data_IF_176581706493
#
_entry.id   IF_176581706493
#
_cell.length_a   1.000
_cell.length_b   1.000
_cell.length_c   1.000
_cell.angle_alpha   90.00
_cell.angle_beta   90.00
_cell.angle_gamma   90.00
#
_symmetry.space_group_name_H-M   'P 1'
#
loop_
_entity.id
_entity.type
_entity.pdbx_description
1 polymer ?
#
# COMPACT_ATOMS: atom_id res chain seq x y z
N UNK A 1 11.32 19.44 5.77
CA UNK A 1 10.39 18.60 4.40
C UNK A 1 11.50 18.77 3.19
N UNK A 2 11.81 17.69 2.24
CA UNK A 2 10.39 17.64 1.25
C UNK A 2 10.18 16.64 1.01
N UNK A 3 8.62 16.22 0.93
CA UNK A 3 8.20 15.22 -0.18
C UNK A 3 8.84 15.25 -1.80
N UNK A 4 9.58 15.58 -2.10
CA UNK A 4 10.56 15.51 -2.85
C UNK A 4 11.18 14.80 -3.49
N UNK A 5 12.15 14.08 -2.05
CA UNK A 5 12.99 13.71 -2.26
C UNK A 5 12.17 11.89 -2.51
N UNK A 6 11.19 12.06 -0.91
CA UNK A 6 10.44 10.30 -1.15
C UNK A 6 9.50 10.80 -2.40
N UNK A 7 9.19 11.55 -3.25
CA UNK A 7 8.71 11.36 -4.31
C UNK A 7 9.42 10.68 -5.63
N UNK A 8 10.45 11.65 -5.61
CA UNK A 8 11.45 11.25 -6.37
C UNK A 8 12.34 9.38 -6.73
N UNK A 9 12.19 8.89 -5.10
CA UNK A 9 12.62 7.97 -5.12
C UNK A 9 11.53 7.04 -5.12
N UNK A 10 10.73 7.19 -4.71
CA UNK A 10 9.39 6.32 -5.07
C UNK A 10 8.93 5.60 -6.47
N UNK A 11 8.86 4.38 -6.74
CA UNK A 11 8.27 4.07 -8.02
C UNK A 11 6.40 4.22 -7.89
N UNK A 12 6.52 5.37 -8.16
CA UNK A 12 5.04 5.71 -8.85
C UNK A 12 4.50 5.26 -9.87
N UNK A 13 4.84 4.62 -10.72
CA UNK A 13 4.13 3.79 -11.58
C UNK A 13 3.98 2.35 -11.22
N UNK A 14 4.26 2.01 -9.85
CA UNK A 14 3.88 0.71 -9.22
C UNK A 14 2.59 0.89 -8.25
N UNK A 15 1.73 2.55 -8.69
CA UNK A 15 0.73 2.34 -7.59
C UNK A 15 -0.84 1.99 -7.97
N UNK A 16 -1.93 1.52 -7.68
CA UNK A 16 -2.55 1.32 -8.02
C UNK A 16 -3.89 2.49 -9.60
N UNK A 17 -3.63 3.73 -9.05
CA UNK A 17 -4.15 5.05 -9.80
C UNK A 17 -2.83 5.60 -10.61
N UNK A 18 -1.61 4.87 -10.91
CA UNK A 18 -0.77 5.37 -11.57
C UNK A 18 -1.09 5.41 -13.34
N UNK A 19 -0.27 6.41 -13.97
CA UNK A 19 -0.85 6.17 -15.30
C UNK A 19 -0.39 5.03 -16.31
N UNK A 20 1.07 4.25 -16.02
CA UNK A 20 1.40 2.91 -16.17
C UNK A 20 0.72 1.84 -16.08
N UNK A 21 0.03 2.05 -15.07
CA UNK A 21 -1.31 1.00 -14.57
C UNK A 21 -2.79 1.39 -15.34
N UNK A 22 -2.95 2.55 -16.13
CA UNK A 22 -4.00 2.84 -16.86
C UNK A 22 -4.68 1.85 -17.85
N UNK A 23 -4.14 0.73 -18.19
CA UNK A 23 -4.37 -0.20 -18.98
C UNK A 23 -4.23 -1.71 -18.22
N UNK A 24 -3.87 -1.70 -17.11
CA UNK A 24 -3.63 -2.65 -16.26
C UNK A 24 -5.03 -3.21 -16.22
N UNK A 25 -4.98 -4.65 -15.80
CA UNK A 25 -6.20 -5.34 -15.75
C UNK A 25 -7.06 -5.22 -14.83
N UNK A 26 -8.65 -5.05 -14.92
CA UNK A 26 -9.15 -5.21 -13.96
C UNK A 26 -10.60 -6.22 -13.76
N UNK A 27 -11.05 -6.61 -13.13
CA UNK A 27 -12.39 -7.48 -12.98
C UNK A 27 -12.96 -6.96 -13.91
N UNK A 28 -13.71 -7.85 -15.25
CA UNK A 28 -14.70 -7.02 -15.52
C UNK A 28 -16.18 -6.89 -14.60
N UNK A 29 -17.18 -6.10 -15.14
CA UNK A 29 -18.31 -6.03 -14.22
C UNK A 29 -18.85 -7.38 -14.20
N UNK A 30 -19.20 -7.63 -13.21
CA UNK A 30 -20.37 -8.83 -12.59
C UNK A 30 -19.15 -10.06 -12.90
N UNK A 31 -17.89 -10.00 -12.88
CA UNK A 31 -16.65 -11.10 -12.75
C UNK A 31 -16.54 -11.24 -11.46
N UNK A 32 -15.89 -12.38 -11.09
CA UNK A 32 -15.10 -12.63 -9.70
C UNK A 32 -15.21 -11.61 -8.33
N UNK A 33 -17.18 -11.55 -8.43
CA UNK A 33 -17.75 -10.75 -7.51
C UNK A 33 -17.80 -11.60 -5.92
N UNK A 34 -18.06 -12.88 -5.99
CA UNK A 34 -17.85 -13.11 -4.86
C UNK A 34 -16.40 -13.34 -3.89
N UNK A 35 -15.33 -13.36 -4.48
CA UNK A 35 -13.95 -13.05 -4.98
C UNK A 35 -13.70 -11.87 -3.64
N UNK A 36 -14.09 -10.94 -4.70
CA UNK A 36 -14.02 -9.33 -4.28
C UNK A 36 -14.37 -9.17 -2.87
N UNK A 37 -16.02 -9.62 -2.94
CA UNK A 37 -16.92 -9.30 -1.60
C UNK A 37 -16.42 -9.72 -0.10
N UNK A 38 -15.58 -11.04 -0.36
CA UNK A 38 -15.28 -11.93 0.56
C UNK A 38 -14.08 -11.15 1.12
N UNK A 39 -13.32 -10.36 0.47
CA UNK A 39 -11.88 -9.37 0.53
C UNK A 39 -12.45 -8.49 1.16
N UNK A 40 -13.62 -7.86 0.55
CA UNK A 40 -14.14 -6.55 1.20
C UNK A 40 -14.53 -6.77 2.44
N UNK A 41 -14.83 -7.95 2.98
CA UNK A 41 -16.01 -8.27 4.22
C UNK A 41 -14.74 -8.29 5.00
N UNK A 42 -13.66 -9.25 4.93
CA UNK A 42 -12.73 -9.24 5.80
C UNK A 42 -11.95 -7.91 6.33
N UNK A 43 -11.62 -7.07 4.75
CA UNK A 43 -11.50 -5.47 5.27
C UNK A 43 -12.02 -4.47 6.14
N UNK A 44 -13.33 -5.03 6.10
CA UNK A 44 -14.09 -3.86 6.75
C UNK A 44 -14.73 -5.12 8.54
N UNK A 45 -15.05 -5.87 8.41
CA UNK A 45 -15.29 -6.91 9.41
C UNK A 45 -13.94 -7.63 10.18
N UNK A 46 -13.25 -7.62 9.54
CA UNK A 46 -12.02 -8.33 10.07
C UNK A 46 -12.40 -10.24 10.39
N UNK A 47 -11.58 -11.17 10.54
CA UNK A 47 -12.48 -12.31 10.86
C UNK A 47 -13.03 -12.55 12.02
N UNK A 48 -14.06 -12.86 12.50
CA UNK A 48 -14.50 -13.10 13.75
C UNK A 48 -14.26 -14.10 14.89
N UNK A 49 -12.53 -13.90 15.00
CA UNK A 49 -11.71 -14.50 15.64
C UNK A 49 -11.13 -14.35 16.43
N UNK A 50 -10.59 -14.77 18.08
CA UNK A 50 -10.43 -13.74 18.70
C UNK A 50 -9.08 -13.65 18.88
N UNK A 51 -8.36 -14.10 17.95
CA UNK A 51 -7.12 -13.23 17.32
C UNK A 51 -7.20 -12.78 15.85
N UNK A 52 -7.48 -11.87 14.89
CA UNK A 52 -8.00 -11.84 14.15
C UNK A 52 -6.44 -11.67 13.09
N UNK A 53 -6.89 -12.41 12.00
CA UNK A 53 -5.35 -12.28 11.03
C UNK A 53 -5.00 -10.76 10.49
N UNK A 54 -4.02 -10.53 10.30
CA UNK A 54 -3.94 -9.06 9.89
C UNK A 54 -2.97 -9.09 8.48
N UNK A 55 -2.72 -10.32 7.64
CA UNK A 55 -2.53 -10.64 6.22
C UNK A 55 -3.41 -11.09 5.70
N UNK A 56 -4.48 -11.28 4.39
CA UNK A 56 -4.86 -12.21 3.52
C UNK A 56 -3.53 -12.43 2.27
N UNK A 57 -3.96 -14.10 2.31
CA UNK A 57 -2.66 -14.04 0.88
C UNK A 57 -3.95 -14.69 -0.11
N UNK A 58 -4.02 -13.69 -1.09
CA UNK A 58 -4.49 -14.14 -2.71
C UNK A 58 -3.91 -15.03 -3.46
N UNK A 59 -4.15 -16.27 -3.26
CA UNK A 59 -3.44 -17.48 -4.17
C UNK A 59 -4.37 -18.69 -5.38
N UNK A 60 -3.68 -18.88 -6.65
CA UNK A 60 -4.19 -19.45 -7.35
C UNK A 60 -3.39 -19.49 -8.56
N UNK A 61 -3.52 -20.39 -9.36
CA UNK A 61 -2.70 -20.55 -10.87
C UNK A 61 -2.64 -19.74 -11.75
N UNK A 62 -1.06 -19.37 -12.72
CA UNK A 62 -1.30 -18.03 -13.24
C UNK A 62 -2.44 -18.00 -14.19
N UNK A 63 -2.59 -17.00 -14.68
CA UNK A 63 -3.42 -16.56 -15.70
C UNK A 63 -5.10 -16.36 -15.16
N UNK A 64 -5.36 -17.03 -13.82
CA UNK A 64 -6.77 -16.88 -13.05
C UNK A 64 -7.42 -15.77 -12.74
N UNK A 65 -6.53 -14.35 -13.18
CA UNK A 65 -6.61 -13.00 -12.92
C UNK A 65 -6.48 -12.27 -11.56
N UNK A 66 -5.89 -13.02 -10.47
CA UNK A 66 -5.94 -12.13 -9.61
C UNK A 66 -5.31 -10.68 -9.47
N UNK A 67 -4.38 -10.81 -10.07
CA UNK A 67 -3.54 -9.13 -10.41
C UNK A 67 -5.13 -7.84 -10.45
N UNK A 68 -6.02 -9.11 -11.81
CA UNK A 68 -7.54 -8.11 -11.85
C UNK A 68 -7.89 -8.01 -10.32
N UNK A 69 -8.15 -8.69 -9.93
CA UNK A 69 -8.83 -8.76 -8.63
C UNK A 69 -8.24 -7.69 -7.75
N UNK A 70 -6.84 -7.82 -7.55
CA UNK A 70 -6.02 -6.78 -6.24
C UNK A 70 -6.66 -5.40 -6.99
N UNK A 71 -6.31 -5.29 -8.26
CA UNK A 71 -6.32 -4.03 -8.98
C UNK A 71 -8.10 -3.74 -8.52
N UNK A 72 -9.00 -4.36 -9.20
CA UNK A 72 -10.63 -4.16 -8.08
C UNK A 72 -10.70 -3.86 -6.92
N UNK A 73 -10.17 -4.07 -6.37
CA UNK A 73 -9.95 -4.19 -4.96
C UNK A 73 -9.45 -3.27 -4.57
N UNK A 74 -8.22 -2.83 -4.69
CA UNK A 74 -6.93 -1.28 -4.31
C UNK A 74 -7.90 0.27 -5.02
N UNK A 75 -9.08 -0.35 -6.47
CA UNK A 75 -9.56 0.87 -6.57
C UNK A 75 -11.07 1.28 -5.45
N UNK A 76 -11.46 -0.02 -5.50
CA UNK A 76 -12.59 -0.25 -4.14
C UNK A 76 -12.84 0.65 -3.14
N UNK A 77 -11.47 -0.16 -2.36
CA UNK A 77 -10.91 0.66 -1.29
C UNK A 77 -10.26 2.02 -1.00
N UNK A 78 -9.92 2.24 -2.33
CA UNK A 78 -9.28 3.82 -2.30
C UNK A 78 -10.86 5.16 -2.72
N UNK A 79 -12.09 4.57 -3.57
CA UNK A 79 -13.37 5.34 -3.50
C UNK A 79 -14.31 5.14 -2.15
N UNK A 80 -13.90 3.95 -1.20
CA UNK A 80 -14.38 3.86 0.49
C UNK A 80 -13.49 4.74 0.90
N UNK A 81 -12.02 5.37 0.95
CA UNK A 81 -11.55 6.12 1.78
C UNK A 81 -10.72 5.08 2.81
N UNK A 82 -11.05 3.62 2.59
CA UNK A 82 -9.90 2.71 2.97
C UNK A 82 -8.58 2.23 2.72
N UNK A 83 -7.89 2.41 1.36
CA UNK A 83 -6.67 1.96 0.80
C UNK A 83 -5.78 3.09 1.70
N UNK A 84 -4.76 2.58 2.49
CA UNK A 84 -3.77 3.02 3.30
C UNK A 84 -2.61 3.34 1.48
N UNK A 85 -2.32 2.97 0.76
CA UNK A 85 -1.31 2.27 -0.22
C UNK A 85 -1.55 1.02 -0.84
N UNK A 86 -0.94 1.33 -2.31
CA UNK A 86 -0.69 -0.25 -3.20
C UNK A 86 0.46 0.16 -3.43
N UNK A 87 0.71 -1.35 -4.05
CA UNK A 87 1.79 -1.72 -4.51
C UNK A 87 1.56 -2.65 -5.33
N UNK A 88 1.74 -2.69 -6.71
CA UNK A 88 1.95 -3.66 -7.93
C UNK A 88 3.27 -3.93 -8.36
N UNK A 89 4.03 -4.76 -8.46
CA UNK A 89 5.40 -5.23 -9.09
C UNK A 89 4.90 -5.91 -10.07
N UNK A 90 5.94 -5.89 -11.33
CA UNK A 90 5.83 -5.79 -12.52
C UNK A 90 7.20 -6.14 -13.17
N UNK A 91 7.11 -7.77 -13.85
CA UNK A 91 8.09 -7.93 -14.43
C UNK A 91 8.20 -7.14 -16.20
N UNK A 92 7.26 -6.28 -16.43
CA UNK A 92 7.14 -6.42 -17.64
C UNK A 92 7.38 -4.87 -17.94
N UNK A 93 7.47 -4.11 -16.62
CA UNK A 93 7.24 -2.71 -16.83
C UNK A 93 9.08 -2.60 -16.64
N UNK A 94 10.08 -1.96 -17.91
CA UNK A 94 11.39 -2.15 -18.02
C UNK A 94 12.02 -0.82 -17.07
N UNK A 95 11.20 -0.32 -16.14
CA UNK A 95 12.16 0.50 -15.03
C UNK A 95 12.53 -0.61 -13.94
N UNK A 96 13.58 -0.43 -14.12
CA UNK A 96 14.49 -1.40 -12.37
C UNK A 96 13.82 -0.50 -11.47
N UNK A 97 13.21 0.26 -11.47
CA UNK A 97 12.53 0.80 -10.36
C UNK A 97 11.13 0.22 -9.96
N UNK A 98 10.35 -0.63 -10.23
CA UNK A 98 8.98 -1.52 -9.80
C UNK A 98 9.56 -2.67 -9.37
N UNK A 99 10.67 -3.04 -9.90
CA UNK A 99 10.95 -4.28 -9.11
C UNK A 99 11.97 -4.06 -7.80
N UNK A 100 12.33 -3.16 -7.38
CA UNK A 100 12.83 -2.59 -6.52
C UNK A 100 12.38 -2.91 -4.51
N UNK A 101 12.63 -4.14 -3.98
CA UNK A 101 11.87 -4.37 -2.42
C UNK A 101 12.10 -2.86 -1.75
N UNK A 102 13.32 -2.13 -1.58
CA UNK A 102 13.42 -0.50 -1.32
C UNK A 102 12.65 0.45 -1.99
N UNK A 103 12.25 0.25 -3.07
CA UNK A 103 11.46 1.51 -3.25
C UNK A 103 9.56 0.96 -3.22
N UNK A 104 9.74 -0.60 -2.96
CA UNK A 104 8.27 -0.53 -2.33
C UNK A 104 8.06 -0.15 -1.07
N UNK A 105 9.15 -0.50 -0.04
CA UNK A 105 9.08 0.64 1.57
C UNK A 105 8.88 2.36 1.18
N UNK A 106 9.73 2.49 0.07
CA UNK A 106 9.96 4.44 0.06
C UNK A 106 8.36 4.51 -0.64
N UNK A 107 7.76 4.06 -1.23
CA UNK A 107 6.46 4.04 -2.57
C UNK A 107 5.54 3.91 -1.03
N UNK A 108 5.42 3.10 -0.14
CA UNK A 108 4.65 3.24 0.80
C UNK A 108 4.59 4.46 1.69
N UNK A 109 5.65 4.59 1.95
CA UNK A 109 6.64 5.57 2.85
C UNK A 109 5.28 7.29 2.69
N UNK A 110 5.68 7.14 0.91
CA UNK A 110 5.38 8.39 0.07
C UNK A 110 3.45 8.48 -0.06
N UNK A 111 2.62 7.09 -0.24
CA UNK A 111 1.80 7.42 0.11
C UNK A 111 0.90 7.60 1.47
N UNK A 112 1.56 6.99 2.66
CA UNK A 112 1.51 7.34 3.88
C UNK A 112 1.43 8.77 3.96
N UNK A 113 2.51 9.40 3.41
CA UNK A 113 2.43 10.60 4.14
C UNK A 113 1.82 11.60 3.13
N UNK A 114 0.95 11.24 1.54
CA UNK A 114 0.50 11.63 1.13
C UNK A 114 -1.39 11.15 0.93
N UNK A 115 -1.28 10.67 2.35
CA UNK A 115 -2.79 9.78 2.21
C UNK A 115 -3.82 11.28 3.60
N UNK A 116 -4.78 11.56 3.26
CA UNK A 116 -5.47 12.71 3.86
C UNK A 116 -5.67 12.65 5.30
N UNK A 117 -5.96 11.50 5.50
CA UNK A 117 -6.13 11.10 7.07
C UNK A 117 -5.18 11.03 8.28
N UNK A 118 -3.90 10.51 7.36
CA UNK A 118 -2.65 10.17 7.54
C UNK A 118 -1.14 11.13 8.03
N UNK A 119 -1.54 12.38 6.92
CA UNK A 119 -0.62 12.81 6.86
C UNK A 119 -0.08 14.34 7.84
N UNK A 120 -0.99 14.43 8.49
CA UNK A 120 -1.10 15.51 9.81
C UNK A 120 -0.43 14.62 11.15
N UNK A 121 -0.64 13.27 11.18
CA UNK A 121 -0.02 12.29 12.32
C UNK A 121 1.59 11.69 11.31
N UNK A 122 1.24 10.40 11.16
CA UNK A 122 2.32 9.44 10.70
C UNK A 122 3.00 10.25 9.35
N UNK A 123 2.23 11.14 8.38
CA UNK A 123 3.26 11.36 7.42
C UNK A 123 4.60 12.56 7.90
N UNK A 124 4.05 13.23 8.74
CA UNK A 124 4.72 13.98 9.89
C UNK A 124 6.11 13.42 10.51
N UNK A 125 5.88 12.05 10.83
CA UNK A 125 6.61 11.54 11.73
C UNK A 125 7.92 10.92 10.19
N UNK A 126 7.15 10.22 9.00
CA UNK A 126 8.13 9.62 7.99
C UNK A 126 8.86 10.94 7.27
N UNK A 127 8.45 12.63 7.73
CA UNK A 127 8.90 13.62 6.60
C UNK A 127 10.12 14.10 7.75
N UNK A 128 10.10 14.11 9.26
CA UNK A 128 10.73 14.19 10.15
C UNK A 128 12.25 13.07 9.80
N UNK A 129 11.75 11.94 9.80
CA UNK A 129 12.80 10.58 9.32
C UNK A 129 13.56 11.45 8.54
N UNK A 130 13.09 11.20 7.26
CA UNK A 130 13.97 11.17 5.72
C UNK A 130 14.86 12.83 6.38
N UNK A 131 14.39 13.92 7.14
CA UNK A 131 15.01 15.19 7.16
C UNK A 131 16.06 14.68 8.19
N UNK A 132 15.92 14.21 9.53
CA UNK A 132 17.22 13.46 10.51
C UNK A 132 18.25 13.01 9.70
N UNK A 133 17.61 11.77 8.43
CA UNK A 133 18.90 11.31 7.98
C UNK A 133 18.28 10.92 6.52
N UNK A 134 19.18 11.74 5.89
CA UNK A 134 18.79 11.62 4.37
C UNK A 134 19.91 10.79 3.71
N UNK A 135 20.29 9.92 4.71
CA UNK A 135 20.97 8.75 4.14
C UNK A 135 20.13 7.27 3.90
N UNK A 136 19.02 7.82 4.53
CA UNK A 136 18.02 6.24 4.66
C UNK A 136 17.74 5.46 3.83
N UNK A 137 17.43 6.77 2.69
CA UNK A 137 17.22 5.49 0.79
C UNK A 137 18.44 4.88 0.38
N UNK A 138 19.65 4.80 1.18
CA UNK A 138 20.76 3.88 0.69
C UNK A 138 20.81 2.71 1.96
N UNK A 139 20.01 2.96 3.07
CA UNK A 139 20.04 1.48 4.01
C UNK A 139 19.34 0.70 3.56
N UNK A 140 19.49 -0.39 4.36
CA UNK A 140 18.63 -1.95 4.35
C UNK A 140 17.36 -1.77 4.04
N UNK A 141 16.68 -2.74 2.92
CA UNK A 141 15.26 -2.50 3.09
C UNK A 141 14.74 -2.88 4.44
N UNK A 142 14.89 -3.36 5.81
CA UNK A 142 14.49 -3.86 6.84
C UNK A 142 14.71 -2.15 7.88
N UNK A 143 15.56 -1.87 7.41
CA UNK A 143 16.14 -0.66 8.10
C UNK A 143 15.24 1.06 7.76
N UNK A 144 15.27 0.49 6.25
CA UNK A 144 13.72 1.33 5.65
C UNK A 144 12.59 1.32 6.31
N UNK A 145 12.49 0.23 6.30
CA UNK A 145 10.82 -0.19 6.47
C UNK A 145 10.48 -0.47 8.10
N UNK A 146 10.95 -0.30 9.04
CA UNK A 146 11.48 0.24 10.40
C UNK A 146 11.47 1.42 10.54
N UNK A 147 12.26 2.42 9.80
CA UNK A 147 12.15 3.73 9.94
C UNK A 147 10.67 4.52 9.64
N UNK A 148 10.62 4.12 7.93
CA UNK A 148 9.93 4.90 7.37
C UNK A 148 8.21 4.46 7.45
N UNK A 149 8.13 3.65 7.76
CA UNK A 149 6.96 2.94 7.89
C UNK A 149 6.39 2.45 9.56
N UNK A 150 7.16 1.51 9.92
CA UNK A 150 6.37 1.36 11.30
C UNK A 150 6.89 2.10 12.75
N UNK A 151 7.76 2.35 12.99
CA UNK A 151 8.23 3.06 13.64
C UNK A 151 6.76 4.45 13.92
N UNK A 152 6.81 5.22 12.82
CA UNK A 152 5.68 5.95 12.06
C UNK A 152 4.27 5.61 12.55
N UNK A 153 4.01 4.31 12.80
CA UNK A 153 2.89 3.81 12.92
C UNK A 153 2.77 3.56 14.74
N UNK A 154 3.60 3.05 15.03
CA UNK A 154 3.97 2.48 16.26
C UNK A 154 3.92 3.84 17.35
N UNK A 155 4.27 4.88 16.81
CA UNK A 155 4.51 6.31 17.61
C UNK A 155 3.24 6.62 17.30
N UNK A 156 2.07 6.80 16.38
CA UNK A 156 1.40 7.00 15.91
C UNK A 156 -0.01 6.01 16.74
N UNK A 157 0.36 5.09 16.82
CA UNK A 157 -0.95 4.12 17.16
C UNK A 157 -2.19 4.64 17.68
N UNK A 158 -2.20 5.91 19.01
CA UNK A 158 -3.18 5.95 19.69
C UNK A 158 -3.90 7.41 18.96
N UNK A 159 -3.43 8.18 17.68
CA UNK A 159 -3.97 8.80 17.30
C UNK A 159 -4.74 8.10 15.95
N UNK A 160 -4.53 6.93 15.36
CA UNK A 160 -4.77 6.34 14.72
C UNK A 160 -6.39 5.61 15.29
N UNK A 161 -6.27 5.10 16.13
CA UNK A 161 -7.49 5.00 17.18
C UNK A 161 -8.39 5.67 18.03
N UNK A 162 -8.17 6.97 17.78
CA UNK A 162 -8.73 8.19 17.82
C UNK A 162 -9.86 8.43 16.24
N UNK A 163 -9.29 8.13 15.42
CA UNK A 163 -9.68 8.43 14.25
C UNK A 163 -11.20 7.60 14.03
N UNK A 164 -12.29 8.24 13.60
CA UNK A 164 -13.29 7.53 13.30
C UNK A 164 -13.53 6.51 12.90
N UNK A 165 -14.46 5.43 12.95
CA UNK A 165 -14.28 3.81 12.27
C UNK A 165 -14.52 4.10 10.60
N UNK A 166 -15.66 4.72 10.39
CA UNK A 166 -15.78 5.09 8.98
C UNK A 166 -15.04 6.26 8.39
N UNK A 167 -14.27 6.38 8.76
CA UNK A 167 -12.69 7.68 8.00
C UNK A 167 -11.47 6.96 8.22
N UNK A 168 -11.28 5.71 8.95
CA UNK A 168 -9.93 4.98 9.39
C UNK A 168 -9.31 4.23 8.36
N UNK A 169 -8.40 4.80 7.76
CA UNK A 169 -7.74 3.86 6.50
C UNK A 169 -7.31 2.43 7.16
N UNK A 170 -7.40 1.18 6.48
CA UNK A 170 -7.27 -0.08 7.01
C UNK A 170 -6.36 -1.34 6.45
N UNK A 171 -6.03 -0.96 4.55
CA UNK A 171 -5.27 -1.65 3.90
C UNK A 171 -4.40 -1.22 3.13
N UNK A 172 -3.44 -1.99 3.33
CA UNK A 172 -2.51 -1.95 1.94
C UNK A 172 -2.71 -2.82 1.05
N UNK A 173 -2.81 -2.52 -0.39
CA UNK A 173 -2.78 -3.59 -1.53
C UNK A 173 -1.71 -3.97 -1.92
N UNK A 174 -0.91 -5.23 -2.09
CA UNK A 174 0.47 -5.70 -2.40
C UNK A 174 0.36 -6.99 -3.37
N UNK A 175 0.62 -6.43 -4.98
CA UNK A 175 0.25 -7.72 -5.87
C UNK A 175 1.83 -8.03 -6.40
N UNK A 176 1.75 -9.06 -6.84
CA UNK A 176 3.08 -9.50 -7.73
C UNK A 176 4.30 -10.00 -6.88
N UNK A 177 4.05 -10.38 -5.98
CA UNK A 177 4.99 -10.81 -5.10
C UNK A 177 5.83 -12.15 -5.55
N UNK A 178 5.65 -12.24 -6.71
CA UNK A 178 6.57 -13.45 -6.77
C UNK A 178 7.34 -13.11 -8.18
N UNK A 179 6.49 -11.18 -8.57
CA UNK A 179 7.57 -10.92 -9.81
C UNK A 179 8.73 -9.62 -9.22
N UNK A 180 9.04 -9.65 -8.17
CA UNK A 180 9.94 -8.96 -7.03
C UNK A 180 11.35 -9.53 -7.53
#
# INVERSE_FOLDING_TARGET
>A
ADIVDLTNRSAIGAMHNSRQRGEAPKCHPNTRVAVQEYIFGWITDGEGDEEPKQIMWLTGPAGTGKTAIMGSVADTCYHRGLLVGSFFFSAVVKSNHVRSKARFVITLAYQIQQHPALKRTIGRKILSAVVDDPGIFEKSCDEQLEVLVLQPLHDCRQLIDELKPDKRPRVIVVDGLDEC
#
